data_IF_047845167760
#
_entry.id   IF_047845167760
#
_cell.length_a   1.000
_cell.length_b   1.000
_cell.length_c   1.000
_cell.angle_alpha   90.00
_cell.angle_beta   90.00
_cell.angle_gamma   90.00
#
_symmetry.space_group_name_H-M   'P 1'
#
loop_
_entity.id
_entity.type
_entity.pdbx_description
1 polymer ?
#
# COMPACT_ATOMS: atom_id res chain seq x y z
N UNK A 1 -11.07 13.40 -2.41
CA UNK A 1 -11.25 14.53 -3.15
C UNK A 1 -10.20 16.00 -2.80
N UNK A 2 -8.90 16.34 -3.31
CA UNK A 2 -8.20 17.07 -2.96
C UNK A 2 -8.05 18.41 -3.28
N UNK A 3 -9.72 18.68 -2.79
CA UNK A 3 -9.73 19.83 -3.22
C UNK A 3 -9.16 20.75 -2.97
N UNK A 4 -9.20 21.01 -1.44
CA UNK A 4 -8.17 21.93 -0.59
C UNK A 4 -6.60 21.96 -1.00
N UNK A 5 -5.84 21.36 -1.71
CA UNK A 5 -4.97 21.19 -2.20
C UNK A 5 -4.51 21.99 -3.25
N UNK A 6 -3.60 22.62 -3.62
CA UNK A 6 -2.74 22.42 -5.06
C UNK A 6 -2.07 21.34 -5.62
N UNK A 7 -2.66 20.69 -6.20
CA UNK A 7 -2.27 19.10 -6.80
C UNK A 7 -0.86 19.47 -8.04
N UNK A 8 -1.14 21.07 -8.52
CA UNK A 8 0.54 21.36 -8.97
C UNK A 8 1.29 21.46 -8.17
N UNK A 9 1.30 22.21 -7.30
CA UNK A 9 2.07 22.22 -5.86
C UNK A 9 2.73 21.31 -5.44
N UNK A 10 1.87 20.49 -5.01
CA UNK A 10 2.39 19.05 -4.13
C UNK A 10 2.73 18.44 -4.81
N UNK A 11 2.20 18.07 -6.54
CA UNK A 11 3.23 17.09 -7.38
C UNK A 11 4.89 17.90 -7.03
N UNK A 12 4.93 19.16 -7.92
CA UNK A 12 6.45 19.51 -8.18
C UNK A 12 7.10 19.69 -6.69
N UNK A 13 6.72 19.63 -6.00
CA UNK A 13 7.34 19.96 -4.56
C UNK A 13 7.81 18.40 -3.98
N UNK A 14 6.96 17.42 -3.85
CA UNK A 14 7.12 16.00 -4.16
C UNK A 14 8.55 15.78 -4.55
N UNK A 15 7.79 16.10 -6.68
CA UNK A 15 8.78 15.66 -6.91
C UNK A 15 10.68 15.91 -6.87
N UNK A 16 10.67 17.75 -6.53
CA UNK A 16 11.55 18.35 -6.33
C UNK A 16 12.63 17.35 -4.99
N UNK A 17 11.66 17.26 -4.11
CA UNK A 17 11.78 16.52 -3.19
C UNK A 17 12.76 15.36 -3.41
N UNK A 18 11.84 14.29 -3.69
CA UNK A 18 12.36 12.93 -4.57
C UNK A 18 13.58 12.88 -4.99
N UNK A 19 13.46 14.24 -6.42
CA UNK A 19 15.40 13.54 -7.07
C UNK A 19 16.14 14.70 -5.92
N UNK A 20 16.03 15.36 -5.10
CA UNK A 20 17.40 15.78 -4.02
C UNK A 20 17.67 14.89 -3.35
N UNK A 21 16.50 14.07 -2.76
CA UNK A 21 16.46 12.96 -1.77
C UNK A 21 17.83 11.90 -2.68
N UNK A 22 17.14 11.41 -3.71
CA UNK A 22 17.73 10.38 -4.71
C UNK A 22 19.18 10.77 -5.20
N UNK A 23 19.57 12.05 -5.39
CA UNK A 23 20.80 12.88 -5.75
C UNK A 23 21.92 12.40 -4.51
N UNK A 24 21.68 13.02 -3.61
CA UNK A 24 22.49 12.47 -1.94
C UNK A 24 22.37 11.09 -2.44
N UNK A 25 21.47 10.20 -2.13
CA UNK A 25 21.84 8.75 -2.06
C UNK A 25 22.50 7.90 -3.00
N UNK A 26 22.06 8.31 -4.56
CA UNK A 26 22.84 7.64 -5.54
C UNK A 26 24.34 8.18 -5.73
N UNK A 27 24.71 9.15 -5.36
CA UNK A 27 26.20 10.17 -5.39
C UNK A 27 27.39 8.57 -4.90
N UNK A 28 26.64 7.87 -3.46
CA UNK A 28 27.43 7.35 -3.04
C UNK A 28 26.91 5.74 -3.14
N UNK A 29 25.80 5.26 -3.94
CA UNK A 29 25.28 4.25 -3.85
C UNK A 29 25.01 3.76 -5.43
N UNK A 30 24.77 2.41 -5.81
CA UNK A 30 24.91 1.80 -7.34
C UNK A 30 23.21 1.71 -7.33
N UNK A 31 22.48 1.31 -6.07
CA UNK A 31 21.48 0.55 -5.36
C UNK A 31 21.10 0.85 -4.40
N UNK A 32 19.75 0.78 -4.18
CA UNK A 32 18.94 0.90 -2.78
C UNK A 32 18.41 -0.42 -2.70
N UNK A 33 19.03 -0.70 -1.38
CA UNK A 33 18.28 -2.51 -1.09
C UNK A 33 17.24 -1.64 -0.26
N UNK A 34 16.53 -2.81 0.54
CA UNK A 34 15.24 -2.23 1.31
C UNK A 34 16.08 -1.46 3.35
N UNK A 35 16.85 -1.72 3.33
CA UNK A 35 17.78 -1.59 4.67
C UNK A 35 18.23 0.11 4.09
N UNK A 36 18.41 0.18 3.17
CA UNK A 36 18.91 1.50 2.64
C UNK A 36 17.14 2.55 3.28
N UNK A 37 16.45 1.82 1.97
CA UNK A 37 15.01 2.09 2.08
C UNK A 37 14.47 2.81 3.57
N UNK A 38 14.70 2.15 4.50
CA UNK A 38 14.10 2.00 5.50
C UNK A 38 14.92 3.36 6.26
N UNK A 39 15.89 3.55 6.02
CA UNK A 39 16.74 4.88 6.36
C UNK A 39 17.05 5.97 5.39
N UNK A 40 16.50 6.01 4.46
CA UNK A 40 16.67 7.03 3.01
C UNK A 40 16.02 8.21 3.56
N UNK A 41 15.42 8.61 4.38
CA UNK A 41 14.81 9.84 4.67
C UNK A 41 14.68 9.75 6.21
N UNK A 42 14.66 11.60 7.16
CA UNK A 42 14.51 11.43 8.57
C UNK A 42 12.69 11.17 8.81
N UNK A 43 11.86 10.85 7.78
CA UNK A 43 10.69 11.06 7.75
C UNK A 43 10.12 10.06 7.93
N UNK A 44 9.81 8.96 8.87
CA UNK A 44 9.77 7.81 9.15
C UNK A 44 8.53 7.24 8.34
N UNK A 45 7.55 8.14 7.93
CA UNK A 45 6.20 7.94 7.32
C UNK A 45 6.41 7.56 5.83
N UNK A 46 7.56 8.34 4.59
CA UNK A 46 7.82 8.69 3.84
C UNK A 46 8.65 7.25 3.72
N UNK A 47 9.31 6.87 4.06
CA UNK A 47 10.20 5.20 4.41
C UNK A 47 8.87 4.13 4.26
N UNK A 48 8.43 4.03 5.31
CA UNK A 48 7.07 3.68 5.15
C UNK A 48 6.14 2.98 4.43
N UNK A 49 5.79 4.76 3.72
CA UNK A 49 5.03 4.44 2.11
C UNK A 49 5.57 3.70 0.80
N UNK A 50 6.63 4.17 0.86
CA UNK A 50 7.96 3.39 -0.10
C UNK A 50 7.67 1.93 0.12
N UNK A 51 7.79 1.08 1.27
CA UNK A 51 7.76 0.20 1.23
C UNK A 51 6.48 -0.70 1.34
N UNK A 52 5.94 0.32 1.79
CA UNK A 52 4.42 -0.42 1.42
C UNK A 52 3.86 -0.28 -0.14
N UNK A 53 4.32 1.10 -1.13
CA UNK A 53 4.12 0.81 -2.26
C UNK A 53 5.24 -0.46 -2.92
N UNK A 54 5.84 -0.72 -2.54
CA UNK A 54 7.18 -1.74 -2.82
C UNK A 54 6.23 -3.33 -2.82
N UNK A 55 5.73 -3.27 -1.73
CA UNK A 55 4.98 -4.48 -1.08
C UNK A 55 3.74 -4.95 -2.27
N UNK A 56 3.31 -3.82 -2.18
CA UNK A 56 1.89 -3.92 -3.21
C UNK A 56 1.79 -4.23 -4.38
N UNK A 57 3.05 -3.63 -5.18
CA UNK A 57 3.45 -3.62 -6.58
C UNK A 57 3.80 -5.22 -6.44
N UNK A 58 4.82 -5.95 -5.54
CA UNK A 58 5.50 -7.40 -5.75
C UNK A 58 4.01 -8.15 -5.26
N UNK A 59 2.80 -7.61 -4.55
CA UNK A 59 1.60 -8.49 -4.52
C UNK A 59 1.41 -8.89 -5.46
N UNK A 60 1.01 -7.68 -6.15
CA UNK A 60 0.08 -7.76 -7.57
C UNK A 60 1.18 -8.63 -8.84
N UNK A 61 2.35 -8.23 -8.71
CA UNK A 61 2.92 -9.26 -9.69
C UNK A 61 3.06 -10.59 -9.48
N UNK A 62 3.10 -10.92 -8.38
CA UNK A 62 2.90 -12.33 -7.48
C UNK A 62 1.47 -13.01 -7.90
N UNK A 63 0.26 -12.19 -7.81
CA UNK A 63 -0.94 -12.28 -8.09
C UNK A 63 -1.36 -12.90 -9.91
N UNK A 64 -0.47 -12.41 -10.76
CA UNK A 64 -0.45 -11.57 -11.64
C UNK A 64 0.51 -12.93 -12.23
N UNK A 65 1.35 -13.46 -11.98
CA UNK A 65 2.15 -14.43 -12.56
C UNK A 65 0.96 -16.26 -11.96
N UNK A 66 -0.04 -15.95 -11.36
CA UNK A 66 -0.33 -16.73 -11.00
C UNK A 66 -1.54 -17.56 -12.41
N UNK A 67 -0.92 -18.38 -13.39
CA UNK A 67 -1.36 -19.04 -14.68
C UNK A 67 -2.65 -19.66 -14.61
N UNK A 68 -3.51 -19.78 -15.42
CA UNK A 68 -4.90 -20.66 -14.97
C UNK A 68 -4.56 -21.59 -15.50
N UNK A 69 -3.43 -22.16 -15.43
CA UNK A 69 -2.80 -23.45 -16.12
C UNK A 69 -2.62 -24.48 -15.19
N UNK A 70 -2.26 -23.54 -13.90
CA UNK A 70 -1.73 -24.85 -12.69
C UNK A 70 -2.72 -24.27 -11.57
N UNK A 71 -2.37 -25.32 -10.79
CA UNK A 71 -3.11 -24.99 -9.48
C UNK A 71 -1.98 -24.45 -8.28
N UNK A 72 -2.31 -23.51 -8.00
CA UNK A 72 -1.89 -22.09 -7.13
C UNK A 72 -2.40 -22.15 -5.84
N UNK A 73 -2.91 -23.57 -5.94
CA UNK A 73 -4.41 -23.43 -4.53
C UNK A 73 -3.64 -24.48 -3.47
N UNK A 74 -2.86 -25.70 -4.16
CA UNK A 74 -1.90 -26.57 -3.62
C UNK A 74 -1.17 -25.92 -2.65
N UNK A 75 -0.80 -27.38 -1.13
CA UNK A 75 -0.45 -26.22 -0.20
C UNK A 75 1.09 -26.31 -0.55
N UNK A 76 1.11 -27.55 -1.10
CA UNK A 76 3.16 -27.16 -1.43
C UNK A 76 3.39 -25.73 -2.66
N UNK A 77 2.19 -25.21 -3.73
CA UNK A 77 2.51 -24.48 -4.40
C UNK A 77 2.45 -23.15 -3.42
N UNK A 78 1.85 -22.93 -2.75
CA UNK A 78 1.41 -21.97 -2.07
C UNK A 78 2.60 -21.45 -0.55
N UNK A 79 3.18 -22.56 -0.35
CA UNK A 79 4.45 -22.91 0.47
C UNK A 79 5.58 -22.40 -0.19
N UNK A 80 6.03 -22.64 -1.43
CA UNK A 80 7.01 -22.70 -2.30
C UNK A 80 7.08 -21.00 -2.80
N UNK A 81 5.56 -20.54 -3.13
CA UNK A 81 5.72 -19.38 -3.49
C UNK A 81 5.88 -17.93 -1.98
N UNK A 82 5.10 -18.92 -0.88
CA UNK A 82 5.40 -17.66 0.37
C UNK A 82 7.31 -17.81 0.08
N UNK A 83 7.66 -18.96 0.46
CA UNK A 83 9.12 -18.78 0.63
C UNK A 83 10.21 -17.89 -0.52
N UNK A 84 9.50 -18.10 -1.76
CA UNK A 84 10.14 -17.40 -2.49
C UNK A 84 10.00 -15.86 -2.24
N UNK A 85 8.64 -15.26 -2.45
CA UNK A 85 8.22 -14.30 -2.13
C UNK A 85 9.11 -13.58 -0.77
N UNK A 86 9.23 -14.27 0.47
CA UNK A 86 10.45 -13.65 1.25
C UNK A 86 11.65 -13.76 1.00
N UNK A 87 12.23 -14.76 0.16
CA UNK A 87 13.75 -14.56 -0.51
C UNK A 87 13.85 -13.15 -1.02
N UNK A 88 13.10 -12.89 -2.06
CA UNK A 88 12.94 -12.19 -3.09
C UNK A 88 12.58 -10.20 -2.04
N UNK A 89 11.60 -10.52 -1.30
CA UNK A 89 11.69 -9.50 -0.50
C UNK A 89 12.52 -8.79 0.43
N UNK A 90 13.87 -10.09 1.09
CA UNK A 90 14.58 -9.71 1.49
C UNK A 90 15.86 -9.43 0.43
N UNK A 91 16.17 -9.60 -0.90
CA UNK A 91 16.92 -8.82 -1.91
C UNK A 91 16.50 -7.57 -2.55
N UNK A 92 15.54 -6.76 -1.91
CA UNK A 92 15.37 -5.22 -2.52
C UNK A 92 16.23 -4.42 -2.98
N UNK A 93 16.49 -4.32 -4.20
CA UNK A 93 17.26 -4.19 -5.06
C UNK A 93 16.80 -2.64 -6.01
N UNK A 94 16.37 -1.82 -5.59
CA UNK A 94 15.90 -0.62 -6.35
C UNK A 94 16.90 0.44 -7.04
N UNK A 95 16.64 0.08 -8.42
CA UNK A 95 17.63 1.55 -8.85
C UNK A 95 16.86 2.88 -9.12
N UNK A 96 17.22 3.88 -8.85
CA UNK A 96 17.15 5.72 -9.10
C UNK A 96 15.65 5.31 -9.78
N UNK A 97 15.63 5.24 -11.63
CA UNK A 97 14.27 5.56 -12.33
C UNK A 97 13.41 4.48 -11.46
N UNK A 98 13.51 3.63 -10.77
CA UNK A 98 11.86 3.05 -10.01
C UNK A 98 11.85 3.89 -8.76
N UNK A 99 13.29 3.96 -7.95
CA UNK A 99 13.13 4.75 -6.67
C UNK A 99 12.18 5.95 -6.42
N UNK A 100 13.02 7.32 -7.52
CA UNK A 100 12.11 8.58 -7.50
C UNK A 100 10.91 8.58 -7.69
N UNK A 101 10.00 8.15 -8.55
CA UNK A 101 8.66 8.31 -8.52
C UNK A 101 8.14 7.42 -7.47
N UNK A 102 8.45 6.66 -6.62
CA UNK A 102 7.37 6.27 -5.64
C UNK A 102 7.71 6.69 -4.89
N UNK A 103 9.15 7.20 -4.57
CA UNK A 103 9.66 8.24 -3.30
C UNK A 103 8.59 9.43 -3.07
N UNK A 104 8.06 10.44 -4.62
CA UNK A 104 7.67 11.55 -4.98
C UNK A 104 6.33 11.07 -4.43
N UNK A 105 5.43 9.50 -4.94
CA UNK A 105 4.82 9.37 -4.14
C UNK A 105 4.08 9.32 -2.95
N UNK A 106 4.97 8.87 -2.23
CA UNK A 106 5.21 8.55 -1.08
C UNK A 106 5.32 10.01 -0.25
N UNK A 107 5.75 10.94 -0.50
CA UNK A 107 6.26 12.20 -0.09
C UNK A 107 4.82 13.48 -0.22
N UNK A 108 4.16 12.73 -1.48
CA UNK A 108 3.22 13.61 -1.23
C UNK A 108 1.97 12.97 -0.61
N UNK A 109 1.65 11.30 -0.55
CA UNK A 109 0.94 11.09 0.19
C UNK A 109 1.51 11.30 1.72
N UNK A 110 2.34 11.45 2.29
CA UNK A 110 2.72 11.93 3.04
C UNK A 110 2.64 13.23 4.25
N UNK A 111 2.65 14.59 2.94
CA UNK A 111 2.07 15.71 3.25
C UNK A 111 0.98 16.00 3.44
N UNK A 112 -0.02 14.86 2.49
CA UNK A 112 -1.69 14.99 2.36
C UNK A 112 -1.96 14.12 3.98
N UNK A 113 -1.42 12.85 4.23
CA UNK A 113 -1.88 12.75 5.66
C UNK A 113 -1.94 13.85 6.54
N UNK A 114 -0.88 14.55 6.63
CA UNK A 114 -0.48 15.46 7.90
C UNK A 114 -1.08 17.10 7.67
N UNK A 115 -1.35 17.46 6.39
CA UNK A 115 -2.24 18.38 6.41
C UNK A 115 -3.82 18.31 6.35
N UNK A 116 -4.39 17.64 5.35
CA UNK A 116 -6.09 16.94 5.45
C UNK A 116 -6.27 15.41 5.76
N UNK A 117 -5.84 14.81 6.87
CA UNK A 117 -6.42 13.20 6.75
C UNK A 117 -7.27 12.86 6.29
N UNK A 118 -8.38 13.69 6.77
CA UNK A 118 -9.74 13.60 6.04
C UNK A 118 -9.55 12.98 4.79
N UNK A 119 -9.04 14.06 3.82
CA UNK A 119 -8.89 13.85 2.42
C UNK A 119 -8.09 12.88 1.83
N UNK A 120 -7.13 12.31 2.86
CA UNK A 120 -5.85 10.99 2.79
C UNK A 120 -7.06 9.98 2.68
N UNK A 121 -7.21 9.46 3.79
CA UNK A 121 -8.41 8.36 4.18
C UNK A 121 -9.56 8.57 3.09
N UNK A 122 -10.37 10.01 2.60
CA UNK A 122 -11.60 10.11 2.05
C UNK A 122 -10.80 8.79 0.58
N UNK A 123 -10.08 9.51 -0.52
CA UNK A 123 -9.20 9.12 -1.40
C UNK A 123 -8.78 7.79 -1.55
N UNK A 124 -8.03 6.93 -0.33
CA UNK A 124 -8.00 5.24 -0.16
C UNK A 124 -9.07 4.24 -0.37
N UNK A 125 -10.14 4.82 0.72
CA UNK A 125 -11.50 4.11 0.57
C UNK A 125 -12.35 4.27 -0.69
N UNK A 126 -12.32 5.37 -1.53
CA UNK A 126 -12.82 5.79 -2.64
C UNK A 126 -12.13 4.57 -3.75
N UNK A 127 -10.79 4.58 -3.51
CA UNK A 127 -10.11 3.75 -4.81
C UNK A 127 -10.04 2.33 -4.17
N UNK A 128 -11.12 1.65 -3.40
CA UNK A 128 -11.11 0.30 -3.13
C UNK A 128 -11.91 -0.51 -4.05
N UNK A 129 -11.61 -1.39 -4.77
CA UNK A 129 -12.51 -2.36 -5.31
C UNK A 129 -13.69 -2.72 -4.93
N UNK A 130 -15.05 -2.80 -5.57
CA UNK A 130 -16.42 -2.49 -5.50
C UNK A 130 -16.74 -1.53 -3.83
N UNK A 131 -15.89 -0.92 -4.19
CA UNK A 131 -16.65 0.13 -3.30
C UNK A 131 -16.35 -0.32 -1.64
N UNK A 132 -16.15 -1.63 -1.83
CA UNK A 132 -16.22 -1.90 -0.02
C UNK A 132 -14.66 -1.76 0.44
N UNK A 133 -14.53 -1.68 2.14
CA UNK A 133 -13.10 -1.77 2.68
C UNK A 133 -13.27 -2.74 3.37
N UNK A 134 -12.52 -3.50 3.07
CA UNK A 134 -12.00 -4.73 3.77
C UNK A 134 -10.79 -4.78 4.92
N UNK A 135 -11.47 -5.92 5.80
CA UNK A 135 -10.46 -5.80 6.90
C UNK A 135 -8.94 -6.18 7.01
N UNK A 136 -9.03 -6.82 5.72
CA UNK A 136 -7.40 -6.75 4.96
C UNK A 136 -6.51 -5.60 4.91
N UNK A 137 -7.11 -4.30 3.65
CA UNK A 137 -7.79 -2.97 4.01
C UNK A 137 -7.12 -2.46 5.28
N UNK A 138 -7.81 -2.17 5.92
CA UNK A 138 -7.41 -1.74 7.04
C UNK A 138 -6.59 -1.82 8.05
N UNK A 139 -5.82 -3.47 8.01
CA UNK A 139 -5.36 -4.22 8.42
C UNK A 139 -3.66 -3.38 8.15
N UNK A 140 -3.98 -3.23 6.94
CA UNK A 140 -2.39 -2.73 5.92
C UNK A 140 -2.45 -0.97 5.98
N UNK A 141 -3.23 -0.46 6.63
CA UNK A 141 -3.30 1.08 6.92
C UNK A 141 -2.96 0.98 8.83
N UNK A 142 -3.03 0.09 9.20
CA UNK A 142 -2.78 -0.38 10.73
C UNK A 142 -0.84 -0.54 10.53
N UNK A 143 -0.68 -1.17 9.58
CA UNK A 143 0.86 -1.40 9.45
C UNK A 143 1.82 -0.44 9.02
N UNK A 144 1.37 0.71 7.59
CA UNK A 144 2.13 1.32 7.60
C UNK A 144 1.59 2.97 7.90
N UNK A 145 0.49 3.25 8.36
CA UNK A 145 0.23 4.30 9.14
C UNK A 145 0.65 4.87 10.13
N UNK A 146 1.52 6.19 10.57
CA UNK A 146 2.50 5.48 11.84
C UNK A 146 1.75 7.55 12.39
N UNK A 147 1.32 7.99 11.28
CA UNK A 147 0.65 9.32 11.49
C UNK A 147 -0.70 9.43 11.39
N UNK A 148 -1.26 10.12 12.71
CA UNK A 148 -2.88 9.94 12.96
C UNK A 148 -3.20 8.21 13.18
N UNK A 149 -2.38 7.02 13.78
CA UNK A 149 -2.45 5.95 13.97
C UNK A 149 -3.49 5.41 14.71
N UNK A 150 -4.21 6.61 15.49
CA UNK A 150 -5.47 6.44 15.91
C UNK A 150 -7.01 5.86 14.73
N UNK A 151 -6.95 6.92 14.03
CA UNK A 151 -7.57 6.58 12.87
C UNK A 151 -8.23 5.20 11.97
N UNK A 152 -6.90 4.36 11.79
CA UNK A 152 -7.07 3.10 11.06
C UNK A 152 -7.20 2.30 12.23
N UNK A 153 -7.04 2.37 13.32
CA UNK A 153 -7.33 1.71 14.55
C UNK A 153 -9.03 2.06 15.36
N UNK A 154 -9.35 3.25 15.20
CA UNK A 154 -10.73 2.99 15.26
C UNK A 154 -11.77 2.88 14.70
N UNK A 155 -11.37 2.91 13.29
CA UNK A 155 -12.11 1.75 12.48
C UNK A 155 -11.68 0.52 12.46
N UNK A 156 -10.89 -0.12 12.44
CA UNK A 156 -11.04 -1.53 12.95
C UNK A 156 -11.87 -1.72 14.20
N UNK A 157 -11.51 -1.47 15.33
CA UNK A 157 -12.39 -1.60 16.62
C UNK A 157 -14.05 -1.30 15.95
N UNK A 158 -14.49 -0.34 14.90
CA UNK A 158 -15.28 0.03 14.61
C UNK A 158 -16.12 -1.45 14.03
N UNK A 159 -15.30 -1.89 12.70
CA UNK A 159 -15.29 -3.14 11.99
C UNK A 159 -15.57 -4.61 12.92
N UNK A 160 -14.96 -4.52 13.74
CA UNK A 160 -15.33 -5.81 15.04
C UNK A 160 -14.74 -7.21 13.95
N UNK A 161 -15.61 -7.79 14.21
CA UNK A 161 -15.83 -9.39 13.25
C UNK A 161 -16.09 -9.26 12.05
N UNK A 162 -16.80 -7.50 11.49
CA UNK A 162 -16.64 -7.60 9.90
C UNK A 162 -15.87 -7.58 8.87
N UNK A 163 -15.91 -8.53 8.00
CA UNK A 163 -14.96 -8.98 6.99
C UNK A 163 -14.63 -7.74 5.87
N UNK A 164 -16.27 -6.76 5.88
CA UNK A 164 -16.21 -5.89 4.84
C UNK A 164 -16.62 -4.47 5.45
N UNK A 165 -16.63 -3.26 5.29
CA UNK A 165 -17.95 -2.13 5.41
C UNK A 165 -18.13 -1.22 4.10
N UNK A 166 -19.14 -0.93 3.55
CA UNK A 166 -18.67 0.46 2.95
C UNK A 166 -17.92 1.46 2.79
N UNK A 167 -17.19 1.87 1.31
CA UNK A 167 -16.79 3.39 1.54
C UNK A 167 -17.24 4.29 2.78
N UNK A 168 -18.14 4.45 2.26
CA UNK A 168 -19.37 5.59 2.65
C UNK A 168 -19.36 5.24 4.59
N UNK A 169 -19.21 4.44 4.87
CA UNK A 169 -19.38 4.49 6.20
C UNK A 169 -17.85 4.10 6.63
N UNK A 170 -16.80 3.79 6.25
CA UNK A 170 -15.41 3.67 6.47
C UNK A 170 -15.45 5.44 6.65
N UNK A 171 -15.65 6.09 5.26
CA UNK A 171 -15.21 7.44 5.41
C UNK A 171 -16.44 7.85 6.86
N UNK A 172 -17.61 7.89 7.02
CA UNK A 172 -18.00 8.86 8.24
C UNK A 172 -17.35 7.97 9.88
N UNK A 173 -16.82 6.97 9.78
CA UNK A 173 -16.04 6.80 10.68
C UNK A 173 -14.66 7.37 11.00
N UNK A 174 -13.77 7.37 9.66
CA UNK A 174 -12.56 8.28 9.64
C UNK A 174 -12.56 9.44 10.28
N UNK A 175 -14.05 10.11 9.73
CA UNK A 175 -14.04 11.74 9.95
C UNK A 175 -14.14 12.09 11.56
N UNK A 176 -14.95 10.89 12.75
CA UNK A 176 -15.53 10.99 13.23
C UNK A 176 -14.18 10.65 14.35
N UNK A 177 -13.77 9.62 14.08
CA UNK A 177 -11.95 9.42 14.73
C UNK A 177 -11.19 10.77 14.66
N UNK A 178 -11.63 11.64 13.40
CA UNK A 178 -10.97 12.88 13.32
C UNK A 178 -11.38 13.40 14.02
N UNK A 179 -12.47 14.01 14.08
CA UNK A 179 -13.03 15.46 15.37
C UNK A 179 -13.07 14.89 16.64
N UNK A 180 -12.80 13.42 16.85
CA UNK A 180 -12.91 12.98 18.37
C UNK A 180 -11.82 13.04 18.75
N UNK A 181 -10.16 13.42 18.24
CA UNK A 181 -9.22 13.01 18.31
C UNK A 181 -8.18 14.65 17.52
N UNK A 182 -8.77 15.47 17.21
CA UNK A 182 -8.08 16.15 16.91
C UNK A 182 -7.24 16.77 17.57
N UNK A 183 -7.17 16.69 18.90
CA UNK A 183 -5.42 17.27 19.97
C UNK A 183 -4.58 15.91 19.67
N UNK A 184 -4.81 14.69 19.23
CA UNK A 184 -3.83 13.84 18.81
C UNK A 184 -3.23 13.88 17.78
N UNK A 185 -3.53 14.55 16.71
CA UNK A 185 -3.39 14.66 15.07
C UNK A 185 -2.10 15.11 14.96
N UNK A 186 -1.12 14.54 14.69
CA UNK A 186 -0.12 15.06 13.99
C UNK A 186 -0.20 16.04 12.91
N UNK A 187 0.40 17.06 13.17
CA UNK A 187 0.72 18.81 12.49
C UNK A 187 1.54 18.61 11.51
N UNK A 188 1.93 19.09 10.80
CA UNK A 188 2.31 19.06 9.52
C UNK A 188 3.59 20.45 10.19
N UNK A 189 3.55 21.03 10.70
CA UNK A 189 3.77 22.28 11.74
C UNK A 189 5.36 21.88 11.95
N UNK A 190 4.86 20.27 13.17
CA UNK A 190 6.02 19.78 13.70
C UNK A 190 7.28 19.35 12.72
N UNK A 191 6.72 19.13 11.43
CA UNK A 191 7.82 18.47 10.36
C UNK A 191 7.98 19.22 8.94
N UNK A 192 7.71 20.14 8.95
CA UNK A 192 7.68 21.82 8.41
C UNK A 192 9.63 21.91 8.42
N UNK A 193 10.83 21.79 9.17
CA UNK A 193 11.85 22.13 9.41
C UNK A 193 12.65 20.96 9.03
N UNK A 194 12.16 19.53 8.99
CA UNK A 194 12.69 18.32 8.62
C UNK A 194 12.48 18.11 6.99
N UNK A 195 11.20 18.33 6.67
CA UNK A 195 11.37 18.37 4.83
C UNK A 195 11.95 19.72 4.38
N UNK A 196 12.10 20.62 5.21
CA UNK A 196 12.69 22.23 4.46
C UNK A 196 14.29 22.04 4.66
N UNK A 197 15.02 21.08 5.33
CA UNK A 197 16.13 20.36 5.32
C UNK A 197 16.80 20.23 3.83
N UNK A 198 15.87 19.38 3.06
CA UNK A 198 16.25 19.15 1.43
C UNK A 198 15.60 20.05 0.41
N UNK A 199 14.38 20.68 0.49
CA UNK A 199 13.56 21.55 -0.01
C UNK A 199 12.96 22.33 0.79
N UNK A 200 13.00 23.57 0.43
CA UNK A 200 12.05 24.50 1.58
C UNK A 200 10.51 24.26 1.51
N UNK A 201 9.80 24.19 1.94
CA UNK A 201 8.68 23.45 2.62
C UNK A 201 7.73 24.79 2.85
N UNK A 202 6.87 25.43 2.24
CA UNK A 202 5.47 26.48 2.52
C UNK A 202 4.69 25.52 2.47
N UNK A 203 3.75 25.28 3.73
CA UNK A 203 2.46 24.42 3.68
C UNK A 203 1.31 25.43 3.30
N UNK A 204 1.43 26.87 3.11
CA UNK A 204 0.23 27.52 2.82
C UNK A 204 0.33 27.47 1.20
N UNK A 205 1.50 27.19 0.45
CA UNK A 205 1.97 27.41 -1.00
C UNK A 205 0.96 25.93 -1.63
N UNK A 206 1.35 24.84 -0.30
CA UNK A 206 0.15 23.66 -0.71
C UNK A 206 -1.08 23.30 -0.89
N UNK A 207 -1.70 24.52 -0.61
CA UNK A 207 -3.37 24.95 -0.29
C UNK A 207 -3.71 26.15 -1.61
N UNK A 208 -4.74 25.52 -2.12
CA UNK A 208 -5.40 26.11 -2.88
C UNK A 208 -5.31 28.03 -1.93
N UNK A 209 -5.22 29.00 -2.48
CA UNK A 209 -5.29 30.31 -1.93
C UNK A 209 -6.49 30.25 -3.02
N UNK A 210 -7.85 30.23 -1.43
CA UNK A 210 -8.92 30.83 -1.57
C UNK A 210 -8.79 32.15 -1.58
N UNK A 211 -8.98 33.07 -2.77
CA UNK A 211 -9.54 33.99 -2.34
C UNK A 211 -11.05 34.40 -1.73
N UNK A 212 -10.80 34.37 -0.64
CA UNK A 212 -11.49 35.29 0.23
C UNK A 212 -11.48 36.41 -0.24
N UNK A 213 -12.91 37.33 -1.05
CA UNK A 213 -12.54 38.68 -0.77
C UNK A 213 -12.60 39.21 0.26
N UNK A 214 -10.91 39.53 0.65
CA UNK A 214 -10.92 40.27 2.11
C UNK A 214 -12.46 41.34 2.88
N UNK A 215 -12.93 41.38 3.55
CA UNK A 215 -14.44 41.98 3.79
C UNK A 215 -13.45 43.62 2.94
N UNK A 216 -14.44 44.04 2.24
CA UNK A 216 -14.09 45.05 1.82
C UNK A 216 -14.93 45.56 2.99
N UNK A 217 -13.92 46.70 3.74
CA UNK A 217 -14.55 47.71 4.54
C UNK A 217 -15.46 48.79 4.15
N UNK A 218 -16.04 48.56 4.52
CA UNK A 218 -17.61 49.57 4.19
C UNK A 218 -17.20 50.88 4.18
N UNK A 219 -17.12 51.29 3.60
CA UNK A 219 -17.09 52.95 3.48
C UNK A 219 -18.43 52.89 3.87
N UNK A 220 -18.54 53.56 5.37
CA UNK A 220 -19.75 54.74 5.42
C UNK A 220 -20.62 55.33 4.85
N UNK A 221 -21.22 55.09 4.41
CA UNK A 221 -22.29 56.33 3.53
C UNK A 221 -22.31 57.70 3.91
N UNK A 222 -22.05 59.25 2.79
CA UNK A 222 -22.79 60.34 3.28
C UNK A 222 -24.15 60.07 2.16
N UNK A 223 -25.14 60.07 3.25
CA UNK A 223 -26.40 60.68 2.20
C UNK A 223 -25.94 62.15 1.80
N UNK A 224 -26.52 62.37 0.76
CA UNK A 224 -26.90 63.38 -0.06
C UNK A 224 -27.03 63.41 -1.70
N UNK A 225 -28.53 63.65 -1.73
CA UNK A 225 -29.46 64.14 -2.94
C UNK A 225 -28.61 64.50 -3.98
N UNK A 226 -28.83 63.73 -5.29
CA UNK A 226 -29.39 64.23 -6.53
C UNK A 226 -29.47 63.12 -7.53
N UNK A 227 -30.73 64.05 -8.04
CA UNK A 227 -32.29 63.51 -8.96
C UNK A 227 -31.61 62.16 -10.08
N UNK A 228 -31.98 61.37 -10.56
CA UNK A 228 -31.40 59.92 -11.53
C UNK A 228 -32.11 60.41 -12.60
N UNK A 229 -32.88 61.27 -12.88
CA UNK A 229 -34.45 61.74 -14.02
C UNK A 229 -33.65 62.40 -15.55
N UNK A 230 -32.77 63.14 -15.36
CA UNK A 230 -31.87 63.94 -16.53
C UNK A 230 -30.15 63.37 -17.05
N UNK A 231 -30.37 62.48 -18.07
CA UNK A 231 -29.62 62.61 -18.66
C UNK A 231 -29.90 61.37 -19.80
N UNK A 232 -30.40 61.76 -20.69
CA UNK A 232 -30.20 60.80 -22.09
C UNK A 232 -29.23 61.33 -22.47
N UNK A 233 -28.73 60.57 -23.12
CA UNK A 233 -27.96 60.53 -24.08
C UNK A 233 -27.79 59.25 -25.66
N UNK A 234 -28.83 59.34 -26.37
CA UNK A 234 -28.27 59.50 -27.55
C UNK A 234 -28.07 57.77 -28.42
N UNK A 235 -28.83 57.59 -29.03
CA UNK A 235 -28.70 55.94 -30.17
C UNK A 235 -27.34 56.09 -30.85
N UNK A 236 -27.32 54.92 -31.26
CA UNK A 236 -26.32 54.51 -32.79
C UNK A 236 -25.07 54.50 -32.61
N UNK A 237 -24.80 53.59 -33.35
CA UNK A 237 -24.88 52.28 -34.38
C UNK A 237 -24.54 50.84 -33.47
N UNK A 238 -25.23 49.67 -33.82
CA UNK A 238 -24.89 48.33 -33.51
C UNK A 238 -24.05 48.31 -34.67
N UNK A 239 -22.92 47.14 -33.79
CA UNK A 239 -21.71 46.41 -34.61
C UNK A 239 -22.65 45.21 -34.85
N UNK A 240 -22.60 44.11 -35.81
CA UNK A 240 -23.05 43.14 -36.67
C UNK A 240 -22.95 41.66 -36.08
N UNK A 241 -23.75 40.93 -35.68
CA UNK A 241 -23.68 39.78 -35.33
C UNK A 241 -23.00 38.63 -35.78
N UNK A 242 -22.27 38.52 -34.99
CA UNK A 242 -21.73 37.13 -34.94
C UNK A 242 -22.13 36.15 -36.09
N UNK A 243 -21.86 35.89 -36.50
CA UNK A 243 -22.59 34.78 -37.73
C UNK A 243 -22.09 33.29 -36.53
N UNK A 244 -23.10 32.60 -36.37
CA UNK A 244 -23.60 31.64 -35.93
C UNK A 244 -23.15 30.58 -37.32
N UNK A 245 -21.46 29.91 -37.15
CA UNK A 245 -21.58 28.54 -38.06
C UNK A 245 -21.81 27.83 -37.66
N UNK A 246 -23.31 26.96 -38.52
CA UNK A 246 -23.64 25.78 -38.62
C UNK A 246 -22.67 24.65 -38.05
N UNK A 247 -23.17 23.74 -37.25
CA UNK A 247 -22.57 22.65 -37.72
C UNK A 247 -22.56 21.94 -38.90
N UNK A 248 -21.09 21.38 -39.41
CA UNK A 248 -21.00 20.50 -40.60
C UNK A 248 -21.68 19.50 -40.08
N UNK A 249 -22.53 18.92 -41.60
CA UNK A 249 -22.69 17.63 -42.06
C UNK A 249 -21.73 16.44 -40.80
N UNK A 250 -21.95 15.74 -40.68
CA UNK A 250 -21.63 14.40 -39.78
C UNK A 250 -21.33 13.59 -41.63
N UNK A 251 -20.22 13.49 -42.07
CA UNK A 251 -19.60 12.53 -43.49
C UNK A 251 -20.23 11.07 -42.59
N UNK A 252 -20.43 10.17 -43.16
CA UNK A 252 -20.50 8.88 -42.88
C UNK A 252 -19.16 8.76 -42.80
N UNK A 253 -19.20 7.65 -41.36
CA UNK A 253 -18.47 6.93 -41.07
C UNK A 253 -18.29 5.54 -42.04
N UNK A 254 -17.00 6.05 -42.75
CA UNK A 254 -16.55 4.76 -43.60
C UNK A 254 -16.70 3.82 -42.26
N UNK A 255 -17.38 2.45 -42.60
CA UNK A 255 -17.07 1.07 -42.35
C UNK A 255 -16.10 0.58 -42.42
N UNK A 256 -14.80 0.64 -41.68
CA UNK A 256 -13.77 0.31 -42.05
C UNK A 256 -13.85 -1.55 -41.13
N UNK A 257 -14.47 -1.98 -42.21
CA UNK A 257 -14.89 -3.30 -42.36
C UNK A 257 -13.01 -4.31 -41.86
N UNK A 258 -12.31 -4.40 -40.87
CA UNK A 258 -11.42 -4.92 -40.43
C UNK A 258 -11.33 -6.33 -41.76
N UNK A 259 -10.40 -6.96 -42.48
CA UNK A 259 -9.99 -7.99 -43.27
C UNK A 259 -10.32 -9.37 -42.06
N UNK A 260 -11.00 -10.22 -42.36
CA UNK A 260 -11.27 -11.49 -41.37
C UNK A 260 -9.92 -12.72 -41.39
N UNK A 261 -9.03 -12.52 -40.51
CA UNK A 261 -7.71 -13.84 -40.43
C UNK A 261 -8.28 -14.61 -41.54
N UNK A 262 -7.64 -14.91 -42.46
CA UNK A 262 -7.47 -15.95 -43.49
C UNK A 262 -7.22 -17.17 -42.47
N UNK A 263 -8.35 -18.16 -42.25
CA UNK A 263 -7.80 -19.30 -41.65
C UNK A 263 -7.42 -20.44 -42.61
N UNK A 264 -6.06 -20.47 -42.31
CA UNK A 264 -5.23 -21.39 -43.45
C UNK A 264 -5.37 -22.79 -42.31
N UNK A 265 -6.24 -23.88 -43.07
CA UNK A 265 -6.12 -25.06 -42.15
C UNK A 265 -5.06 -25.92 -41.62
N UNK A 266 -4.38 -25.97 -40.79
CA UNK A 266 -2.72 -26.85 -40.34
C UNK A 266 -3.28 -27.92 -41.08
N UNK A 267 -1.70 -28.28 -42.14
CA UNK A 267 -1.18 -29.79 -42.57
C UNK A 267 -1.68 -30.63 -41.45
N UNK A 268 -2.47 -31.68 -41.79
CA UNK A 268 -1.90 -33.01 -41.23
C UNK A 268 -0.58 -33.52 -40.99
N UNK A 269 -0.24 -33.89 -39.72
CA UNK A 269 0.93 -34.95 -39.33
C UNK A 269 0.75 -36.52 -39.64
N UNK A 270 0.88 -37.23 -40.47
CA UNK A 270 1.26 -38.31 -40.43
C UNK A 270 1.41 -39.07 -39.26
N UNK A 271 0.35 -40.59 -39.23
CA UNK A 271 -0.35 -41.17 -38.24
C UNK A 271 1.18 -41.67 -37.38
N UNK A 272 0.89 -42.08 -35.84
CA UNK A 272 1.48 -42.40 -34.95
C UNK A 272 1.00 -44.31 -35.26
N UNK A 273 1.73 -45.23 -35.07
CA UNK A 273 1.43 -46.56 -34.65
C UNK A 273 0.54 -46.98 -33.02
N UNK A 274 -0.13 -48.20 -33.87
CA UNK A 274 -0.98 -48.25 -32.02
C UNK A 274 -0.59 -48.49 -31.21
N UNK A 275 -0.63 -48.10 -29.91
CA UNK A 275 -0.55 -48.79 -28.71
C UNK A 275 -0.77 -49.57 -28.27
N UNK A 276 0.25 -50.16 -27.32
CA UNK A 276 0.30 -52.01 -26.68
C UNK A 276 -0.70 -51.81 -25.80
N UNK A 277 -2.35 -52.19 -26.24
CA UNK A 277 -3.18 -53.13 -25.26
C UNK A 277 -3.02 -54.37 -25.49
N UNK A 278 -1.76 -55.28 -24.61
CA UNK A 278 -1.73 -56.36 -24.78
C UNK A 278 -0.78 -57.17 -23.55
N UNK A 279 -1.18 -57.71 -22.57
CA UNK A 279 -0.49 -58.20 -21.58
C UNK A 279 0.14 -58.21 -20.44
N UNK A 280 -1.13 -57.90 -19.57
CA UNK A 280 -1.21 -58.20 -18.22
C UNK A 280 -2.14 -59.41 -17.83
N UNK A 281 -2.24 -60.44 -18.56
CA UNK A 281 -3.32 -61.70 -17.86
C UNK A 281 -2.31 -62.70 -17.84
N UNK A 282 -1.58 -63.06 -17.02
CA UNK A 282 -1.09 -64.51 -15.75
C UNK A 282 -0.53 -64.28 -14.90
N UNK A 283 -1.17 -64.90 -13.81
CA UNK A 283 -0.70 -65.43 -12.71
C UNK A 283 -0.43 -64.29 -11.34
N UNK A 284 -1.02 -64.47 -10.20
CA UNK A 284 0.16 -64.98 -8.94
C UNK A 284 -0.31 -63.76 -7.81
N UNK A 285 -0.98 -64.31 -6.77
CA UNK A 285 -1.43 -63.66 -5.61
C UNK A 285 -0.44 -63.15 -4.82
N UNK A 286 -0.53 -61.66 -4.48
CA UNK A 286 0.87 -61.30 -3.40
C UNK A 286 -0.59 -59.93 -3.54
N UNK A 287 -1.35 -59.62 -2.06
CA UNK A 287 -1.80 -58.25 -1.91
C UNK A 287 -0.92 -56.99 -2.04
N UNK A 288 -1.01 -56.53 -3.14
CA UNK A 288 0.04 -55.02 -3.29
C UNK A 288 -1.28 -53.97 -2.54
N UNK A 289 -1.10 -53.53 -1.31
CA UNK A 289 -1.36 -52.35 -1.57
C UNK A 289 -1.44 -50.82 -2.57
N UNK A 290 -2.41 -50.85 -2.73
CA UNK A 290 -2.38 -50.04 -3.90
C UNK A 290 -1.57 -48.98 -4.02
N UNK A 291 -0.40 -48.41 -5.21
CA UNK A 291 0.47 -47.58 -5.12
C UNK A 291 -0.60 -45.97 -4.65
N UNK A 292 -1.94 -46.11 -4.30
CA UNK A 292 -2.59 -45.12 -4.65
C UNK A 292 -2.73 -44.54 -2.72
N UNK A 293 -2.80 -45.65 -2.53
CA UNK A 293 -2.66 -46.10 -0.51
C UNK A 293 -1.49 -45.36 0.06
N UNK A 294 -0.13 -45.91 -0.24
CA UNK A 294 0.90 -45.46 -0.24
C UNK A 294 1.10 -43.84 -0.74
N UNK A 295 0.88 -43.02 -1.73
CA UNK A 295 0.81 -41.58 -2.39
C UNK A 295 -0.19 -40.79 -1.17
N UNK A 296 -1.20 -41.34 -0.85
CA UNK A 296 -1.93 -40.77 0.24
C UNK A 296 -1.57 -40.59 1.55
N UNK A 297 -1.01 -41.50 2.09
CA UNK A 297 -0.23 -41.74 3.45
C UNK A 297 0.55 -40.93 3.19
N UNK A 298 1.84 -40.83 2.20
CA UNK A 298 2.82 -39.84 1.84
C UNK A 298 2.23 -38.67 1.96
N UNK A 299 1.15 -37.90 1.13
CA UNK A 299 0.90 -36.70 1.18
C UNK A 299 0.07 -35.88 2.62
N UNK A 300 -0.55 -36.92 3.32
CA UNK A 300 -1.17 -36.43 4.37
C UNK A 300 -0.19 -36.57 5.42
N UNK A 301 1.41 -36.70 5.63
CA UNK A 301 2.43 -37.20 6.41
C UNK A 301 2.85 -35.85 6.36
N UNK A 302 3.35 -35.09 5.13
CA UNK A 302 3.91 -34.07 4.31
C UNK A 302 3.22 -32.78 4.53
N UNK A 303 1.79 -32.70 4.56
CA UNK A 303 1.16 -31.41 4.47
C UNK A 303 1.18 -31.15 5.58
N UNK A 304 0.66 -32.09 6.73
CA UNK A 304 0.45 -31.89 7.97
C UNK A 304 1.52 -31.67 9.21
N UNK A 305 2.76 -32.68 8.80
CA UNK A 305 3.98 -31.90 9.26
C UNK A 305 4.69 -30.48 8.87
N UNK A 306 4.16 -29.84 7.84
CA UNK A 306 5.07 -28.96 7.33
C UNK A 306 4.72 -27.89 8.27
N UNK A 307 3.13 -27.23 8.40
CA UNK A 307 2.63 -26.22 8.29
C UNK A 307 3.11 -26.02 10.02
N UNK A 308 3.61 -27.34 10.61
CA UNK A 308 4.09 -27.31 12.55
C UNK A 308 5.43 -27.50 12.30
N UNK A 309 5.83 -27.17 11.47
CA UNK A 309 7.85 -27.72 12.01
C UNK A 309 8.12 -25.99 12.24
N UNK A 310 8.79 -26.69 13.52
CA UNK A 310 9.51 -25.06 14.07
C UNK A 310 10.43 -24.45 13.02
N UNK A 311 10.44 -23.09 13.13
CA UNK A 311 11.55 -22.25 12.82
C UNK A 311 12.67 -22.27 12.79
N UNK A 312 13.61 -22.39 11.84
CA UNK A 312 14.75 -22.66 12.74
C UNK A 312 15.69 -21.28 13.49
N UNK A 313 14.97 -20.34 12.88
CA UNK A 313 14.99 -18.82 13.01
C UNK A 313 14.44 -18.00 13.00
N UNK A 314 14.21 -16.60 13.84
CA UNK A 314 13.10 -15.84 13.56
C UNK A 314 13.38 -14.91 12.94
N UNK A 315 14.69 -14.12 12.53
CA UNK A 315 15.63 -13.58 11.83
C UNK A 315 15.33 -14.09 10.09
N UNK A 316 15.64 -15.37 9.87
CA UNK A 316 15.14 -15.81 9.16
C UNK A 316 13.96 -16.14 8.20
N UNK A 317 12.86 -16.21 9.27
CA UNK A 317 11.14 -16.29 8.80
C UNK A 317 10.28 -14.98 9.11
N UNK A 318 11.21 -13.78 8.93
CA UNK A 318 10.59 -12.89 9.04
C UNK A 318 10.64 -12.28 7.62
N UNK A 319 9.61 -12.16 6.39
CA UNK A 319 9.47 -10.73 5.66
C UNK A 319 10.24 -9.39 5.68
N UNK A 320 10.78 -9.38 4.50
CA UNK A 320 11.72 -7.70 4.98
C UNK A 320 10.76 -6.76 5.36
N UNK A 321 9.56 -6.50 4.91
CA UNK A 321 8.48 -5.70 4.87
C UNK A 321 7.73 -6.18 6.41
N UNK A 322 7.70 -7.46 7.01
CA UNK A 322 7.51 -6.87 8.23
C UNK A 322 8.38 -6.69 9.72
N UNK A 323 9.95 -6.99 9.35
CA UNK A 323 11.22 -6.78 9.50
C UNK A 323 10.82 -4.90 10.01
N UNK A 324 10.89 -4.54 8.45
CA UNK A 324 10.27 -2.53 8.52
C UNK A 324 9.53 -2.03 9.32
N UNK A 325 8.44 -3.18 9.18
CA UNK A 325 7.16 -2.81 10.05
C UNK A 325 7.37 -2.77 11.53
N UNK A 326 7.94 -4.08 12.00
CA UNK A 326 8.52 -4.35 13.51
C UNK A 326 9.37 -3.17 13.93
N UNK A 327 10.73 -2.46 12.88
CA UNK A 327 11.53 -1.58 13.49
C UNK A 327 11.07 -0.34 13.40
N UNK A 328 9.95 0.37 12.74
CA UNK A 328 9.17 1.75 12.67
C UNK A 328 8.12 1.81 13.88
N UNK A 329 7.31 0.41 14.39
CA UNK A 329 6.15 0.03 14.97
C UNK A 329 6.57 0.02 16.76
N UNK A 330 7.63 -1.11 16.70
CA UNK A 330 8.40 -1.18 17.85
C UNK A 330 9.49 -0.93 18.61
N UNK A 331 9.95 -0.61 17.50
CA UNK A 331 11.69 -0.06 18.01
C UNK A 331 11.81 1.21 17.25
N UNK A 332 10.77 1.91 17.35
CA UNK A 332 11.34 3.75 17.12
C UNK A 332 11.95 4.05 16.03
N UNK A 333 12.02 3.04 15.41
CA UNK A 333 12.79 3.38 14.03
C UNK A 333 14.13 2.34 14.60
N UNK A 334 14.97 2.39 14.85
CA UNK A 334 16.29 2.03 15.96
C UNK A 334 16.32 0.25 15.23
N UNK A 335 16.81 -0.04 13.71
CA UNK A 335 17.39 -1.24 13.78
C UNK A 335 18.18 -2.12 14.34
N UNK A 336 19.45 -1.42 15.06
CA UNK A 336 20.14 -1.60 15.93
C UNK A 336 19.57 -2.46 17.58
N UNK A 337 18.24 -1.63 17.67
CA UNK A 337 17.42 -2.48 18.77
C UNK A 337 16.85 -3.54 18.67
N UNK A 338 15.91 -3.54 17.09
CA UNK A 338 15.45 -4.68 16.53
C UNK A 338 16.37 -6.00 16.41
N UNK A 339 18.00 -5.66 15.79
CA UNK A 339 18.03 -6.62 16.00
C UNK A 339 18.78 -7.48 16.99
N UNK A 340 19.22 -6.54 17.92
CA UNK A 340 19.59 -6.97 19.37
C UNK A 340 18.76 -8.08 20.27
N UNK A 341 17.21 -7.41 19.65
CA UNK A 341 15.84 -7.95 20.45
C UNK A 341 15.97 -9.42 20.23
N UNK A 342 15.59 -9.22 18.59
CA UNK A 342 15.46 -10.66 17.41
C UNK A 342 17.01 -11.56 18.35
N UNK A 343 17.81 -11.50 18.19
CA UNK A 343 19.23 -12.00 18.85
C UNK A 343 18.93 -12.56 20.16
N UNK A 344 18.45 -11.68 21.44
CA UNK A 344 17.54 -12.56 22.48
C UNK A 344 16.59 -13.19 22.77
N UNK A 345 15.78 -13.17 21.56
CA UNK A 345 14.55 -14.28 21.21
C UNK A 345 14.93 -15.38 20.82
N UNK A 346 15.49 -15.08 19.81
CA UNK A 346 16.81 -15.97 19.56
C UNK A 346 17.57 -17.64 20.45
N UNK A 347 17.91 -16.44 21.50
CA UNK A 347 18.69 -17.47 22.59
C UNK A 347 17.81 -17.65 23.89
N UNK A 348 16.54 -16.73 23.86
CA UNK A 348 15.54 -17.32 24.61
C UNK A 348 15.31 -19.17 24.65
N UNK A 349 15.31 -19.80 26.00
CA UNK A 349 14.81 -21.34 25.81
C UNK A 349 13.42 -21.80 25.63
N UNK A 350 12.79 -20.92 25.58
CA UNK A 350 11.19 -21.88 25.35
C UNK A 350 10.14 -20.06 25.72
N UNK A 351 9.35 -21.01 24.76
CA UNK A 351 8.41 -19.43 24.78
C UNK A 351 7.45 -18.76 25.95
N UNK A 352 7.78 -19.45 27.06
CA UNK A 352 7.41 -18.36 28.33
C UNK A 352 8.11 -17.05 28.35
N UNK A 353 9.44 -17.87 28.08
CA UNK A 353 10.85 -16.56 28.62
C UNK A 353 11.01 -16.02 27.35
N UNK A 354 10.77 -16.51 26.33
CA UNK A 354 10.22 -15.19 24.93
C UNK A 354 9.25 -14.32 25.28
N UNK A 355 8.19 -14.82 25.74
CA UNK A 355 7.25 -14.39 26.03
C UNK A 355 7.54 -12.89 27.31
N UNK A 356 8.12 -13.29 28.01
CA UNK A 356 8.58 -12.30 29.27
C UNK A 356 9.59 -11.49 28.94
N UNK A 357 10.17 -11.83 27.87
CA UNK A 357 11.18 -10.69 27.72
C UNK A 357 10.29 -9.42 26.51
N UNK A 358 9.41 -10.35 25.66
CA UNK A 358 8.47 -9.11 24.79
C UNK A 358 7.41 -8.16 25.91
N UNK A 359 7.54 -9.15 26.76
CA UNK A 359 6.15 -8.64 28.07
C UNK A 359 6.44 -7.44 28.77
N UNK A 360 7.38 -8.27 29.63
CA UNK A 360 8.66 -6.71 30.55
C UNK A 360 9.60 -6.38 29.87
N UNK A 361 10.28 -6.81 29.29
CA UNK A 361 11.94 -6.15 28.77
C UNK A 361 11.45 -5.26 27.25
N UNK A 362 11.09 -5.61 26.60
CA UNK A 362 10.83 -4.76 25.02
C UNK A 362 9.91 -3.74 25.65
N UNK A 363 8.90 -4.29 25.45
CA UNK A 363 7.39 -3.57 26.25
C UNK A 363 7.42 -2.57 26.30
N UNK A 364 8.01 -2.85 27.53
CA UNK A 364 8.47 -1.31 28.82
C UNK A 364 9.61 -0.40 27.86
N UNK A 365 10.46 -1.02 27.43
CA UNK A 365 11.54 -0.05 27.18
C UNK A 365 11.22 0.79 25.81
N UNK A 366 9.84 0.63 25.03
CA UNK A 366 9.89 1.04 24.18
C UNK A 366 8.26 1.27 23.52
N UNK A 367 7.70 1.06 24.93
CA UNK A 367 6.27 1.86 25.10
C UNK A 367 5.48 0.91 24.23
N UNK A 368 5.43 0.01 24.26
CA UNK A 368 4.56 -1.26 22.85
C UNK A 368 3.26 -0.72 23.39
N UNK A 369 2.80 -0.63 22.46
CA UNK A 369 0.84 -1.14 22.60
C UNK A 369 0.70 -2.42 22.95
N UNK A 370 0.51 -3.44 23.68
CA UNK A 370 -0.06 -4.81 23.94
C UNK A 370 -0.72 -5.23 22.86
N UNK A 371 -2.11 -4.11 22.76
CA UNK A 371 -2.76 -4.41 21.87
C UNK A 371 -2.41 -4.14 20.62
N UNK A 372 -1.72 -3.84 19.98
CA UNK A 372 -1.60 -3.61 18.34
C UNK A 372 -1.24 -5.10 17.88
N UNK A 373 -1.75 -5.30 16.66
CA UNK A 373 -1.63 -6.17 15.94
C UNK A 373 -0.31 -6.64 15.38
N UNK A 374 0.89 -5.53 15.29
CA UNK A 374 2.06 -5.83 15.44
C UNK A 374 3.11 -6.94 16.74
N UNK A 375 2.25 -6.05 18.23
CA UNK A 375 2.88 -7.18 18.69
C UNK A 375 2.44 -8.49 18.72
N UNK A 376 1.65 -8.83 18.24
CA UNK A 376 0.74 -9.73 17.90
C UNK A 376 1.30 -10.71 17.07
N UNK A 377 1.10 -9.83 15.68
CA UNK A 377 2.65 -10.80 14.44
C UNK A 377 3.83 -11.29 15.05
N UNK A 378 4.53 -10.28 15.98
CA UNK A 378 5.82 -10.94 16.44
C UNK A 378 5.86 -12.33 17.60
N UNK A 379 4.62 -11.81 18.31
CA UNK A 379 4.60 -12.89 18.94
C UNK A 379 3.92 -14.37 18.16
N UNK A 380 3.06 -14.43 17.11
CA UNK A 380 3.12 -15.28 16.63
C UNK A 380 3.99 -16.01 15.79
N UNK A 381 5.17 -15.25 15.52
CA UNK A 381 6.46 -15.85 14.62
C UNK A 381 6.99 -16.75 15.79
N UNK A 382 7.27 -15.66 16.48
CA UNK A 382 7.90 -16.14 18.09
C UNK A 382 7.64 -17.29 18.62
N UNK A 383 6.14 -17.58 18.60
CA UNK A 383 5.53 -18.91 18.89
C UNK A 383 5.58 -20.10 17.96
N UNK A 384 6.00 -19.93 16.75
CA UNK A 384 5.72 -20.79 15.30
C UNK A 384 7.71 -21.19 15.57
N UNK A 385 8.39 -20.36 16.49
CA UNK A 385 10.19 -21.23 16.80
C UNK A 385 9.83 -22.05 17.30
N UNK A 386 9.15 -21.93 18.43
CA UNK A 386 9.61 -22.99 20.07
C UNK A 386 8.60 -23.96 19.60
N UNK A 387 8.02 -23.82 19.00
CA UNK A 387 6.83 -25.18 18.72
C UNK A 387 5.40 -25.33 19.33
N UNK A 388 4.47 -25.44 19.25
CA UNK A 388 3.19 -25.52 20.02
C UNK A 388 3.63 -26.65 20.80
N UNK A 389 4.15 -26.67 22.10
CA UNK A 389 3.82 -27.33 23.11
C UNK A 389 2.51 -26.84 23.96
#
# INVERSE_FOLDING_TARGET
MLHKFNVSALNDYSQQFAQKVCDDFFLNNSNASGQHILNLTAIPQVNLFIISSLYDKWKADAEAFKSPFFDFESSEVKEALKQFMNVVSRKISVKREQLEPVLAEATKDTLVLLIDPNSYFNEIFRNQPNFTVTADTIQQLRKYIRFNKFVPQSIAEAMADRAFVYVNQAIEWSEQAIAQRTADADSIEQWVAVFSEKVPLDPSSLLKKTNRPESAIVPAEPQGDQSFFDTLPVEEPVTPPVKFSAPEPLRPAEVYVAPAPVYTPPVMPPAMPPTLHETVAANGNAVRESLNERFRTEQRSISSNYQKQPIASISQNIPLHQKFMFIHQLFGGSNSAYESAITELEQAPDFQTARGLITYKFASQHLWDMTGDTVGELLEIVKRRFGQS
#
